data_IF_072863069510
#
_entry.id   IF_072863069510
#
_cell.length_a   1.000
_cell.length_b   1.000
_cell.length_c   1.000
_cell.angle_alpha   90.00
_cell.angle_beta   90.00
_cell.angle_gamma   90.00
#
_symmetry.space_group_name_H-M   'P 1'
#
loop_
_entity.id
_entity.type
_entity.pdbx_description
1 polymer ?
#
# COMPACT_ATOMS: atom_id res chain seq x y z
N UNK A 1 7.16 18.60 -19.40
CA UNK A 1 5.51 18.82 -18.64
C UNK A 1 5.07 18.09 -19.02
N UNK A 2 4.52 16.84 -18.03
CA UNK A 2 3.21 15.96 -17.95
C UNK A 2 2.63 16.40 -18.74
N UNK A 3 1.85 15.22 -19.81
CA UNK A 3 0.43 15.19 -20.66
C UNK A 3 -0.69 15.46 -19.53
N UNK A 4 -0.79 15.23 -18.45
CA UNK A 4 -1.20 15.92 -17.29
C UNK A 4 -1.48 17.05 -17.44
N UNK A 5 -0.66 17.84 -16.75
CA UNK A 5 -0.03 19.74 -16.50
C UNK A 5 0.01 20.17 -17.70
N UNK A 6 -0.08 19.88 -18.97
CA UNK A 6 0.36 20.60 -19.94
C UNK A 6 -1.18 20.77 -21.21
N UNK A 7 -2.08 20.38 -20.56
CA UNK A 7 -3.81 20.78 -21.09
C UNK A 7 -4.25 20.12 -21.67
N UNK A 8 -3.23 18.99 -22.42
CA UNK A 8 -3.29 18.01 -23.83
C UNK A 8 -4.65 17.18 -23.20
N UNK A 9 -5.20 16.68 -22.29
CA UNK A 9 -6.06 16.29 -21.73
C UNK A 9 -6.80 17.16 -21.81
N UNK A 10 -8.23 16.70 -22.38
CA UNK A 10 -9.30 17.08 -22.04
C UNK A 10 -10.09 17.05 -20.41
N UNK A 11 -10.80 17.55 -20.31
CA UNK A 11 -11.79 17.47 -18.79
C UNK A 11 -12.31 15.95 -19.13
N UNK A 12 -13.01 15.43 -19.78
CA UNK A 12 -13.73 14.27 -20.15
C UNK A 12 -12.48 13.23 -19.95
N UNK A 13 -11.47 13.06 -20.99
CA UNK A 13 -10.53 12.32 -20.43
C UNK A 13 -9.49 11.92 -19.43
N UNK A 14 -9.43 13.63 -18.70
CA UNK A 14 -9.03 13.06 -17.55
C UNK A 14 -10.07 12.55 -16.26
N UNK A 15 -10.96 12.73 -16.38
CA UNK A 15 -12.36 11.64 -15.73
C UNK A 15 -12.61 10.43 -16.18
N UNK A 16 -12.02 10.09 -17.85
CA UNK A 16 -11.80 8.81 -17.52
C UNK A 16 -10.91 8.32 -17.28
N UNK A 17 -9.53 8.75 -17.40
CA UNK A 17 -8.35 8.10 -16.70
C UNK A 17 -8.76 8.16 -15.06
N UNK A 18 -9.33 8.88 -14.46
CA UNK A 18 -9.74 8.97 -12.40
C UNK A 18 -10.45 7.55 -12.25
N UNK A 19 -11.60 7.14 -13.62
CA UNK A 19 -12.06 6.36 -13.06
C UNK A 19 -11.64 4.73 -13.46
N UNK A 20 -11.05 4.96 -14.69
CA UNK A 20 -10.41 3.79 -14.86
C UNK A 20 -9.15 3.14 -13.58
N UNK A 21 -8.53 4.16 -13.75
CA UNK A 21 -7.29 4.15 -12.31
C UNK A 21 -8.30 3.76 -10.85
N UNK A 22 -9.68 4.07 -10.67
CA UNK A 22 -9.96 3.93 -9.36
C UNK A 22 -11.04 2.57 -9.45
N UNK A 23 -11.06 2.37 -11.09
CA UNK A 23 -11.67 0.99 -10.84
C UNK A 23 -10.88 -0.40 -10.93
N UNK A 24 -9.60 -0.05 -11.55
CA UNK A 24 -8.19 -0.97 -11.37
C UNK A 24 -7.79 -1.02 -9.65
N UNK A 25 -7.98 0.08 -9.29
CA UNK A 25 -7.23 0.00 -7.72
C UNK A 25 -8.40 -0.92 -7.00
N UNK A 26 -9.53 -0.49 -7.20
CA UNK A 26 -11.02 -1.18 -6.75
C UNK A 26 -10.31 -3.09 -7.46
N UNK A 27 -10.22 -3.46 -8.20
CA UNK A 27 -9.59 -4.78 -8.66
C UNK A 27 -8.75 -4.86 -7.77
N UNK A 28 -7.90 -4.35 -7.79
CA UNK A 28 -6.07 -4.63 -7.28
C UNK A 28 -7.02 -4.95 -5.14
N UNK A 29 -8.06 -4.34 -4.81
CA UNK A 29 -8.19 -4.48 -3.42
C UNK A 29 -9.24 -5.61 -2.88
N UNK A 30 -9.63 -6.45 -4.38
CA UNK A 30 -10.41 -7.18 -4.02
C UNK A 30 -10.07 -8.81 -4.32
N UNK A 31 -8.76 -8.45 -4.65
CA UNK A 31 -7.57 -10.11 -4.32
C UNK A 31 -7.53 -10.32 -2.95
N UNK A 32 -7.78 -10.77 -2.85
CA UNK A 32 -7.77 -11.82 -1.45
C UNK A 32 -6.28 -12.75 -1.41
N UNK A 33 -5.38 -12.50 -0.88
CA UNK A 33 -4.44 -13.73 0.00
C UNK A 33 -5.34 -15.00 -0.34
N UNK A 34 -4.77 -16.12 -1.03
CA UNK A 34 -5.67 -17.62 -1.01
C UNK A 34 -5.38 -17.57 0.25
N UNK A 35 -4.21 -17.55 1.12
CA UNK A 35 -4.39 -18.25 2.26
C UNK A 35 -4.14 -17.01 3.64
N UNK A 36 -4.55 -16.29 3.45
CA UNK A 36 -4.80 -14.52 4.28
C UNK A 36 -3.31 -13.75 4.34
N UNK A 37 -2.12 -14.46 3.97
CA UNK A 37 -0.72 -14.50 4.22
C UNK A 37 -0.61 -12.83 3.23
N UNK A 38 0.63 -11.77 4.18
CA UNK A 38 1.27 -10.92 3.34
C UNK A 38 1.98 -10.98 2.94
N UNK A 39 2.31 -11.41 1.28
CA UNK A 39 3.68 -11.42 0.73
C UNK A 39 3.69 -10.80 -0.42
N UNK A 40 4.35 -11.12 -1.63
CA UNK A 40 4.43 -10.47 -2.76
C UNK A 40 4.13 -11.24 -3.87
N UNK A 41 3.67 -10.82 -4.86
CA UNK A 41 2.64 -11.18 -5.97
C UNK A 41 3.05 -12.65 -5.74
N UNK A 42 2.16 -13.72 -6.21
CA UNK A 42 2.39 -15.64 -6.40
C UNK A 42 2.84 -16.29 -5.03
N UNK A 43 2.99 -15.24 -3.80
CA UNK A 43 3.36 -15.81 -3.07
C UNK A 43 5.10 -16.00 -2.27
N UNK A 44 5.48 -15.38 -3.54
CA UNK A 44 6.94 -14.91 -3.09
C UNK A 44 7.02 -13.93 -1.80
N UNK A 45 8.34 -13.63 -1.43
CA UNK A 45 8.64 -12.85 -0.14
C UNK A 45 8.08 -11.57 -0.73
N UNK A 46 8.31 -10.64 0.43
CA UNK A 46 7.45 -8.95 0.44
C UNK A 46 8.88 -8.48 0.52
N UNK A 47 8.79 -7.30 -0.67
CA UNK A 47 10.36 -6.66 -0.55
C UNK A 47 10.23 -5.46 0.16
N UNK A 48 10.95 -4.72 0.74
CA UNK A 48 10.88 -3.37 1.43
C UNK A 48 11.60 -2.56 0.46
N UNK A 49 11.45 -1.89 -0.72
CA UNK A 49 12.13 -1.03 -1.60
C UNK A 49 12.76 0.30 -0.91
N UNK A 50 11.93 0.60 0.21
CA UNK A 50 12.68 1.71 1.23
C UNK A 50 13.93 2.11 1.06
N UNK A 51 14.82 1.07 1.18
CA UNK A 51 16.48 0.76 1.11
C UNK A 51 17.08 0.96 0.05
N UNK A 52 18.13 1.31 0.43
CA UNK A 52 19.45 1.19 -0.44
C UNK A 52 19.70 -0.38 -1.11
N UNK A 53 19.62 -1.33 -0.43
CA UNK A 53 19.60 -2.73 -0.17
C UNK A 53 18.32 -3.19 -0.22
N UNK A 54 17.30 -3.60 -1.35
CA UNK A 54 16.28 -4.93 -1.20
C UNK A 54 16.40 -5.71 -0.22
N UNK A 55 15.42 -5.70 0.63
CA UNK A 55 15.06 -6.12 1.86
C UNK A 55 13.89 -7.44 1.62
N UNK A 56 14.08 -8.71 1.45
CA UNK A 56 12.82 -9.34 1.31
C UNK A 56 13.00 -10.02 2.87
N UNK A 57 11.49 -10.41 2.89
CA UNK A 57 10.69 -11.07 4.21
C UNK A 57 9.80 -11.56 3.72
N UNK A 58 8.66 -12.24 4.95
CA UNK A 58 7.79 -13.26 4.80
C UNK A 58 7.53 -14.67 4.46
N UNK A 59 6.86 -15.05 3.66
CA UNK A 59 5.08 -15.04 3.91
C UNK A 59 4.81 -14.44 5.25
N UNK A 60 3.75 -13.05 5.72
CA UNK A 60 3.80 -13.28 6.70
C UNK A 60 1.89 -13.10 7.11
N UNK A 61 1.55 -13.77 8.36
CA UNK A 61 0.69 -14.17 9.01
C UNK A 61 -0.23 -12.87 9.46
N UNK A 62 0.32 -11.54 8.85
CA UNK A 62 -0.73 -10.30 9.34
C UNK A 62 0.20 -9.11 9.18
N UNK A 63 -0.48 -8.14 9.28
CA UNK A 63 0.05 -6.46 9.67
C UNK A 63 1.09 -6.46 10.40
N UNK A 64 0.49 -6.98 11.89
CA UNK A 64 1.39 -6.89 12.51
C UNK A 64 3.33 -7.33 12.64
N UNK A 65 2.94 -8.64 12.00
CA UNK A 65 4.38 -9.38 11.38
C UNK A 65 5.08 -8.59 10.42
N UNK A 66 4.08 -7.96 9.53
CA UNK A 66 4.76 -7.33 8.23
C UNK A 66 5.13 -5.91 8.65
N UNK A 67 4.52 -5.22 9.79
CA UNK A 67 4.80 -4.06 10.54
C UNK A 67 6.09 -3.87 11.35
N UNK A 68 6.90 -5.15 11.96
CA UNK A 68 7.59 -5.58 12.79
C UNK A 68 8.88 -5.86 11.56
N UNK A 69 8.51 -6.36 10.69
CA UNK A 69 9.28 -6.49 9.40
C UNK A 69 9.97 -5.00 8.98
N UNK A 70 8.89 -4.68 8.43
CA UNK A 70 9.29 -3.21 7.94
C UNK A 70 10.33 -1.95 9.14
N UNK A 71 9.75 -2.35 10.08
CA UNK A 71 10.40 -1.54 11.02
C UNK A 71 11.87 -2.29 11.79
N UNK A 72 12.04 -3.40 11.85
CA UNK A 72 13.44 -3.67 12.30
C UNK A 72 14.58 -3.58 11.71
N UNK A 73 14.78 -2.69 10.73
CA UNK A 73 16.05 -2.37 10.09
C UNK A 73 15.87 -0.78 10.59
N UNK A 74 15.27 0.03 11.54
CA UNK A 74 15.29 1.22 11.71
C UNK A 74 16.38 1.30 13.29
N UNK A 75 17.31 0.24 13.22
CA UNK A 75 18.15 -0.19 14.35
C UNK A 75 18.92 1.31 15.15
N UNK A 76 18.58 1.35 16.06
CA UNK A 76 19.61 2.80 16.36
C UNK A 76 18.66 3.82 16.64
N UNK A 77 17.41 4.32 16.52
CA UNK A 77 16.72 5.28 16.35
C UNK A 77 15.35 4.79 16.92
N UNK A 78 14.78 4.45 18.18
CA UNK A 78 13.82 3.94 19.17
C UNK A 78 12.93 5.30 18.96
N UNK A 79 13.26 6.88 18.44
CA UNK A 79 12.25 7.62 18.57
C UNK A 79 11.47 7.69 16.65
N UNK A 80 12.33 7.24 16.06
CA UNK A 80 12.05 7.21 14.93
C UNK A 80 11.05 5.83 14.53
N UNK A 81 11.17 4.51 14.90
CA UNK A 81 10.58 3.58 14.80
C UNK A 81 9.15 3.95 15.82
N UNK A 82 9.68 4.24 16.89
CA UNK A 82 7.99 4.69 17.62
C UNK A 82 7.01 5.47 16.68
N UNK A 83 7.78 7.12 16.27
CA UNK A 83 6.69 7.90 15.34
C UNK A 83 6.20 6.93 14.11
N UNK A 84 7.42 5.68 13.05
CA UNK A 84 6.97 5.58 11.91
C UNK A 84 5.38 4.40 12.43
N UNK A 85 5.79 3.68 13.59
CA UNK A 85 5.05 2.76 14.50
C UNK A 85 3.62 3.72 14.83
N UNK A 86 3.26 4.64 14.79
CA UNK A 86 2.37 5.36 15.41
C UNK A 86 0.95 5.82 13.99
N UNK A 87 1.90 5.86 13.12
CA UNK A 87 1.26 5.79 11.84
C UNK A 87 1.05 5.03 10.69
N UNK A 88 1.52 3.59 11.28
CA UNK A 88 1.23 2.46 11.00
C UNK A 88 0.12 1.66 11.40
N UNK A 89 -0.84 1.17 9.87
CA UNK A 89 -2.09 0.81 10.62
C UNK A 89 -1.92 -0.84 11.37
N UNK A 90 -2.71 -1.15 12.01
CA UNK A 90 -2.16 -2.11 12.71
C UNK A 90 -3.63 -3.39 12.22
N UNK A 91 -4.76 -2.43 11.76
CA UNK A 91 -6.52 -3.65 12.62
C UNK A 91 -6.57 -3.54 11.25
N UNK A 92 -6.42 -3.52 9.66
CA UNK A 92 -7.20 -4.02 8.55
C UNK A 92 -7.82 -5.32 9.19
N UNK A 93 -9.14 -5.79 9.62
CA UNK A 93 -9.52 -7.17 9.23
C UNK A 93 -9.31 -7.80 7.76
N UNK A 94 -9.09 -8.40 7.82
CA UNK A 94 -8.57 -9.51 6.83
C UNK A 94 -10.00 -9.79 6.50
N UNK A 95 -10.98 -9.63 6.61
CA UNK A 95 -12.57 -9.87 6.39
C UNK A 95 -13.07 -8.31 6.56
N UNK A 96 -13.50 -7.72 5.09
CA UNK A 96 -14.36 -6.85 5.15
C UNK A 96 -14.44 -5.59 6.00
N UNK A 97 -14.88 -4.46 5.49
CA UNK A 97 -15.91 -3.68 5.40
C UNK A 97 -15.88 -2.22 4.48
N UNK A 98 -16.20 -2.12 3.54
CA UNK A 98 -16.09 -0.68 2.94
C UNK A 98 -17.40 0.29 3.63
N UNK A 99 -16.55 1.32 3.73
CA UNK A 99 -17.13 2.58 4.03
C UNK A 99 -16.27 3.36 4.76
N UNK A 100 -14.95 4.13 4.06
CA UNK A 100 -15.26 5.24 4.43
C UNK A 100 -14.68 6.26 3.37
N UNK A 101 -15.75 7.47 3.07
CA UNK A 101 -15.45 8.16 2.49
C UNK A 101 -14.11 8.61 2.05
N UNK A 102 -13.29 8.79 0.95
CA UNK A 102 -12.05 8.87 0.61
C UNK A 102 -12.01 10.51 0.04
N UNK A 103 -11.99 11.21 1.04
CA UNK A 103 -12.30 12.92 1.00
C UNK A 103 -11.09 13.35 0.09
N UNK A 104 -11.27 12.88 -1.10
CA UNK A 104 -10.11 13.65 -2.19
C UNK A 104 -10.70 15.53 -1.90
N UNK A 105 -10.14 15.79 -1.66
CA UNK A 105 -10.24 17.26 -2.01
C UNK A 105 -8.89 17.74 -2.68
N UNK A 106 -9.71 18.33 -3.75
CA UNK A 106 -8.21 18.51 -5.11
C UNK A 106 -7.90 19.85 -4.78
#
# INVERSE_FOLDING_TARGET
MAAWESGLLSAQDRALVCRQLGDYFGQLRAFKSPDGLICSFGGLPAVDARRMARREGGPFAGEAAYNEFLLSGLVGHPVVRDMIRAQMRADHPTEQRLTLPINWRL
#
